data_IF_387755791935
#
_entry.id   IF_387755791935
#
_cell.length_a   1.000
_cell.length_b   1.000
_cell.length_c   1.000
_cell.angle_alpha   90.00
_cell.angle_beta   90.00
_cell.angle_gamma   90.00
#
_symmetry.space_group_name_H-M   'P 1'
#
loop_
_entity.id
_entity.type
_entity.pdbx_description
1 polymer ?
#
# COMPACT_ATOMS: atom_id res chain seq x y z
N UNK A 1 -7.34 -12.28 48.04
CA UNK A 1 -7.53 -10.88 47.22
C UNK A 1 -7.25 -10.98 45.84
N UNK A 2 -8.28 -10.95 45.08
CA UNK A 2 -8.77 -11.34 43.92
C UNK A 2 -7.17 -10.40 43.31
N UNK A 3 -6.30 -10.91 42.61
CA UNK A 3 -5.46 -10.26 41.49
C UNK A 3 -6.19 -9.55 40.57
N UNK A 4 -6.26 -8.18 40.69
CA UNK A 4 -7.09 -7.41 39.67
C UNK A 4 -5.70 -7.38 39.18
N UNK A 5 -5.56 -8.18 37.34
CA UNK A 5 -4.69 -8.55 36.09
C UNK A 5 -4.89 -6.92 35.52
N UNK A 6 -3.69 -6.23 36.32
CA UNK A 6 -3.46 -4.82 35.69
C UNK A 6 -2.85 -4.90 34.07
N UNK A 7 -4.24 -4.85 33.57
CA UNK A 7 -4.02 -5.05 31.76
C UNK A 7 -3.58 -3.52 31.36
N UNK A 8 -1.93 -3.41 31.42
CA UNK A 8 -1.22 -2.14 31.50
C UNK A 8 -1.54 -1.11 30.29
N UNK A 9 -1.99 -1.61 29.43
CA UNK A 9 -2.37 -1.15 28.10
C UNK A 9 -4.13 -1.07 27.98
N UNK A 10 -5.01 -0.26 28.34
CA UNK A 10 -6.47 -0.47 29.02
C UNK A 10 -7.04 0.98 28.90
N UNK A 11 -6.55 1.89 28.44
CA UNK A 11 -7.30 3.10 28.22
C UNK A 11 -7.45 3.76 27.61
N UNK A 12 -6.49 4.01 26.54
CA UNK A 12 -6.21 5.11 25.20
C UNK A 12 -7.07 5.05 24.44
N UNK A 13 -7.23 6.56 23.58
CA UNK A 13 -8.04 6.56 22.56
C UNK A 13 -7.70 5.66 21.24
N UNK A 14 -6.66 5.15 21.01
CA UNK A 14 -5.65 4.40 20.04
C UNK A 14 -6.45 2.60 19.72
N UNK A 15 -7.15 2.52 21.18
CA UNK A 15 -7.11 0.97 21.52
C UNK A 15 -8.55 0.57 20.72
N UNK A 16 -9.39 1.47 20.71
CA UNK A 16 -11.15 1.81 20.25
C UNK A 16 -10.75 1.22 19.16
N UNK A 17 -9.55 1.52 18.20
CA UNK A 17 -9.55 1.67 17.00
C UNK A 17 -9.07 0.31 16.41
N UNK A 18 -10.45 -0.09 14.93
CA UNK A 18 -10.35 -1.81 14.81
C UNK A 18 -8.62 -1.85 14.20
N UNK A 19 -8.14 -3.04 14.08
CA UNK A 19 -6.77 -2.86 13.78
C UNK A 19 -6.86 -2.59 11.96
N UNK A 20 -7.77 -3.47 11.33
CA UNK A 20 -7.65 -3.17 9.84
C UNK A 20 -7.62 -1.71 9.41
N UNK A 21 -8.11 -0.83 10.37
CA UNK A 21 -8.33 0.47 10.24
C UNK A 21 -7.00 1.15 10.40
N UNK A 22 -6.13 0.97 11.62
CA UNK A 22 -4.89 1.55 12.30
C UNK A 22 -3.84 0.43 11.33
N UNK A 23 -3.86 -0.87 10.29
CA UNK A 23 -2.75 -1.09 9.16
C UNK A 23 -3.15 -0.12 8.40
N UNK A 24 -4.76 0.18 7.68
CA UNK A 24 -4.65 0.27 6.58
C UNK A 24 -4.24 2.29 6.61
N UNK A 25 -4.84 2.73 7.24
CA UNK A 25 -4.13 4.09 7.95
C UNK A 25 -2.72 4.04 8.06
N UNK A 26 -1.49 3.27 8.13
CA UNK A 26 -0.20 3.42 8.49
C UNK A 26 0.29 3.08 6.84
N UNK A 27 -0.58 2.10 6.24
CA UNK A 27 0.31 1.76 4.67
C UNK A 27 0.16 3.05 4.02
N UNK A 28 -1.47 3.38 3.81
CA UNK A 28 -1.67 4.68 3.24
C UNK A 28 -0.68 5.82 3.34
N UNK A 29 -0.04 5.93 5.09
CA UNK A 29 0.49 6.84 5.25
C UNK A 29 2.04 6.91 4.34
N UNK A 30 2.47 5.41 4.54
CA UNK A 30 3.59 5.56 4.06
C UNK A 30 3.93 5.30 2.24
N UNK A 31 2.49 4.93 1.84
CA UNK A 31 2.20 5.18 0.15
C UNK A 31 2.77 6.57 -0.27
N UNK A 32 2.04 6.85 0.47
CA UNK A 32 1.35 9.46 0.54
C UNK A 32 3.27 9.49 0.35
N UNK A 33 3.58 9.42 1.76
CA UNK A 33 5.24 9.50 1.70
C UNK A 33 6.08 9.16 0.79
N UNK A 34 6.06 7.90 0.41
CA UNK A 34 7.19 7.43 -0.88
C UNK A 34 6.55 9.07 -1.73
N UNK A 35 5.69 8.73 -2.58
CA UNK A 35 5.03 9.77 -3.13
C UNK A 35 5.90 11.36 -3.26
N UNK A 36 5.34 11.37 -2.00
CA UNK A 36 5.95 13.27 -1.60
C UNK A 36 7.41 12.83 -1.76
N UNK A 37 7.82 12.17 -1.11
CA UNK A 37 9.68 12.31 -1.24
C UNK A 37 9.98 11.67 -2.70
N UNK A 38 9.02 11.09 -3.65
CA UNK A 38 9.62 10.31 -5.55
C UNK A 38 9.52 11.02 -6.04
N UNK A 39 7.74 11.21 -5.79
CA UNK A 39 7.06 11.66 -6.62
C UNK A 39 7.47 13.24 -7.13
N UNK A 40 7.25 13.79 -6.21
CA UNK A 40 7.71 15.42 -5.94
C UNK A 40 8.30 15.79 -5.79
N UNK A 41 9.76 15.01 -5.39
CA UNK A 41 11.01 14.94 -5.00
C UNK A 41 11.75 14.41 -7.12
N UNK A 42 11.14 13.89 -7.87
CA UNK A 42 11.59 13.86 -8.94
C UNK A 42 11.81 14.93 -9.90
N UNK A 43 12.69 15.00 -10.92
CA UNK A 43 12.38 15.72 -12.29
C UNK A 43 10.80 15.58 -12.45
N UNK A 44 10.23 16.78 -13.06
CA UNK A 44 9.35 16.91 -14.21
C UNK A 44 9.07 15.50 -15.48
N UNK A 45 10.03 15.57 -15.78
CA UNK A 45 10.56 15.12 -16.93
C UNK A 45 10.54 13.15 -16.75
N UNK A 46 10.75 12.79 -15.58
CA UNK A 46 10.50 11.36 -14.80
C UNK A 46 9.50 10.96 -14.48
N UNK A 47 8.53 11.71 -14.13
CA UNK A 47 7.34 11.40 -13.65
C UNK A 47 6.60 10.79 -14.53
N UNK A 48 6.16 9.69 -14.47
CA UNK A 48 5.38 8.25 -15.09
C UNK A 48 6.02 7.74 -16.00
N UNK A 49 7.20 7.73 -16.17
CA UNK A 49 8.54 6.82 -16.58
C UNK A 49 8.84 6.00 -15.77
N UNK A 50 8.74 4.43 -16.73
CA UNK A 50 9.46 3.17 -16.19
C UNK A 50 10.20 3.19 -14.97
N UNK A 51 11.12 4.22 -15.21
CA UNK A 51 12.06 4.16 -14.45
C UNK A 51 11.44 4.70 -13.15
N UNK A 52 10.71 6.09 -13.14
CA UNK A 52 9.78 6.58 -11.69
C UNK A 52 9.27 5.42 -10.94
N UNK A 53 8.56 4.55 -11.33
CA UNK A 53 7.39 3.88 -11.34
C UNK A 53 8.05 2.32 -10.70
N UNK A 54 9.50 1.96 -11.24
CA UNK A 54 9.94 0.93 -10.60
C UNK A 54 10.85 1.73 -9.31
N UNK A 55 11.57 2.89 -9.40
CA UNK A 55 12.04 3.58 -8.11
C UNK A 55 11.42 3.10 -6.84
N UNK A 56 9.98 4.14 -6.96
CA UNK A 56 8.81 3.92 -6.10
C UNK A 56 8.28 2.82 -6.19
N UNK A 57 8.17 1.94 -6.76
CA UNK A 57 7.97 0.79 -6.48
C UNK A 57 8.84 -0.42 -5.78
N UNK A 58 10.12 -0.09 -5.87
CA UNK A 58 11.11 -1.18 -4.89
C UNK A 58 11.16 -0.16 -3.23
N UNK A 59 11.25 0.95 -3.74
CA UNK A 59 10.88 1.87 -2.52
C UNK A 59 10.34 1.17 -1.49
N UNK A 60 8.96 1.05 -1.82
CA UNK A 60 7.77 0.59 -1.26
C UNK A 60 7.61 -1.07 -1.45
N UNK A 61 8.43 -1.45 -1.52
CA UNK A 61 8.56 -3.00 -1.43
C UNK A 61 9.58 -3.23 -0.52
N UNK A 62 10.77 -2.41 -0.51
CA UNK A 62 11.30 -2.42 0.90
C UNK A 62 10.70 -1.87 2.26
N UNK A 63 10.06 -1.14 1.72
CA UNK A 63 9.55 -0.51 3.05
C UNK A 63 8.43 -1.61 3.79
N UNK A 64 7.63 -2.27 2.98
CA UNK A 64 6.75 -3.48 3.31
C UNK A 64 7.50 -4.49 3.53
N UNK A 65 8.75 -4.73 3.36
CA UNK A 65 9.45 -5.82 3.88
C UNK A 65 10.13 -5.57 5.41
N UNK A 66 10.29 -4.31 5.29
CA UNK A 66 11.49 -4.11 6.39
C UNK A 66 10.48 -3.38 7.51
N UNK A 67 9.95 -2.30 7.18
CA UNK A 67 9.39 -1.52 7.68
C UNK A 67 7.74 -1.67 8.25
N UNK A 68 7.04 -2.01 7.56
CA UNK A 68 5.70 -2.23 7.55
C UNK A 68 5.27 -3.52 8.00
N UNK A 69 6.25 -4.51 7.34
CA UNK A 69 5.45 -6.02 8.01
C UNK A 69 6.12 -6.37 9.39
N UNK A 70 7.15 -5.83 9.95
CA UNK A 70 7.52 -5.68 11.39
C UNK A 70 6.31 -4.84 12.14
N UNK A 71 6.08 -3.50 11.87
CA UNK A 71 4.90 -2.65 12.17
C UNK A 71 3.48 -3.65 12.41
N UNK A 72 3.09 -4.17 11.04
CA UNK A 72 1.83 -4.63 10.88
C UNK A 72 2.23 -5.97 12.13
N UNK A 73 2.69 -6.62 11.96
CA UNK A 73 3.09 -7.93 13.17
C UNK A 73 2.88 -7.28 14.08
N UNK A 74 3.09 -6.51 14.89
CA UNK A 74 3.44 -6.36 15.93
C UNK A 74 1.92 -5.21 16.27
N UNK A 75 0.97 -4.81 15.55
CA UNK A 75 -0.22 -4.46 15.68
C UNK A 75 -1.35 -5.43 15.93
N UNK A 76 -0.93 -6.48 14.88
CA UNK A 76 -1.81 -7.63 14.95
C UNK A 76 -1.30 -8.57 15.49
N UNK A 77 -0.47 -8.70 16.46
CA UNK A 77 0.22 -10.25 17.30
C UNK A 77 0.20 -11.18 15.98
N UNK A 78 -0.04 -11.49 14.81
CA UNK A 78 -0.12 -12.33 13.46
C UNK A 78 1.57 -12.28 12.73
N UNK A 79 2.28 -13.21 13.25
CA UNK A 79 3.39 -13.66 12.24
C UNK A 79 3.21 -13.82 10.99
N UNK A 80 3.63 -13.70 10.11
CA UNK A 80 3.64 -14.63 8.91
C UNK A 80 4.83 -15.34 8.61
N UNK A 81 3.79 -16.77 8.16
CA UNK A 81 3.11 -16.58 6.41
C UNK A 81 1.21 -16.52 7.14
N UNK A 82 1.40 -16.22 8.07
CA UNK A 82 -0.36 -16.47 8.45
C UNK A 82 -1.12 -14.89 8.39
N UNK A 83 -0.61 -13.91 8.63
CA UNK A 83 -0.73 -12.91 8.50
C UNK A 83 -1.41 -11.67 7.61
N UNK A 84 -2.82 -11.63 7.61
CA UNK A 84 -3.39 -11.61 6.32
C UNK A 84 -3.22 -9.93 5.71
N UNK A 85 -2.49 -8.56 6.91
CA UNK A 85 -2.92 -7.75 6.13
C UNK A 85 -1.24 -7.82 5.56
N UNK A 86 -0.27 -8.26 5.30
CA UNK A 86 0.95 -8.13 4.91
C UNK A 86 0.42 -8.45 2.78
N UNK A 87 0.97 -7.88 2.53
CA UNK A 87 1.00 -7.55 0.87
C UNK A 87 1.91 -9.27 0.54
N UNK A 88 3.15 -9.46 0.87
CA UNK A 88 3.46 -10.77 0.94
C UNK A 88 3.75 -11.04 1.91
N UNK A 89 3.32 -12.43 2.02
CA UNK A 89 3.29 -13.08 3.61
C UNK A 89 4.74 -14.23 3.99
N UNK A 90 5.23 -13.74 2.70
CA UNK A 90 6.77 -14.94 2.76
C UNK A 90 8.19 -13.82 3.37
N UNK A 91 8.74 -14.94 4.48
CA UNK A 91 9.77 -13.77 5.16
C UNK A 91 11.35 -14.40 4.50
N UNK A 92 12.07 -12.83 4.55
CA UNK A 92 13.39 -13.50 4.21
C UNK A 92 13.89 -12.76 2.55
N UNK A 93 14.83 -12.89 2.27
CA UNK A 93 15.44 -12.25 0.88
C UNK A 93 14.00 -12.31 -0.42
N UNK A 94 13.75 -13.89 -0.98
CA UNK A 94 12.87 -13.86 -1.29
C UNK A 94 11.25 -13.43 -0.98
N UNK A 95 10.76 -13.11 0.30
CA UNK A 95 10.14 -12.22 0.49
C UNK A 95 10.34 -11.01 -0.28
N UNK A 96 11.52 -9.94 0.04
CA UNK A 96 11.43 -8.82 0.31
C UNK A 96 11.55 -8.62 -1.40
N UNK A 97 12.21 -9.40 -2.37
CA UNK A 97 11.92 -9.15 -3.79
C UNK A 97 10.83 -9.31 -4.04
N UNK A 98 9.60 -10.69 -3.90
CA UNK A 98 8.24 -10.73 -4.37
C UNK A 98 7.06 -9.41 -3.79
N UNK A 99 7.79 -8.17 -2.70
CA UNK A 99 7.29 -6.97 -2.20
C UNK A 99 8.10 -5.89 -3.04
N UNK A 100 9.31 -6.45 -3.60
CA UNK A 100 9.39 -5.03 -4.32
C UNK A 100 8.54 -5.24 -6.30
N UNK A 101 8.46 -6.31 -6.42
CA UNK A 101 7.94 -6.82 -7.42
C UNK A 101 6.11 -6.58 -7.43
N UNK A 102 5.59 -6.82 -6.29
CA UNK A 102 4.80 -6.15 -5.77
C UNK A 102 4.15 -4.63 -5.82
N UNK A 103 5.24 -3.95 -4.85
CA UNK A 103 4.93 -2.61 -5.16
C UNK A 103 5.52 -2.05 -6.43
N UNK A 104 6.27 -2.60 -7.61
CA UNK A 104 6.15 -2.10 -8.52
C UNK A 104 5.03 -2.15 -9.86
N UNK A 105 4.34 -3.92 -9.47
CA UNK A 105 3.30 -4.07 -10.16
C UNK A 105 1.64 -3.27 -9.52
N UNK A 106 1.92 -2.50 -7.96
CA UNK A 106 1.03 -2.03 -7.46
C UNK A 106 1.44 0.07 -8.00
N UNK A 107 2.33 0.42 -7.98
CA UNK A 107 2.66 1.55 -8.33
C UNK A 107 2.22 1.79 -10.04
N UNK A 108 2.24 0.93 -10.60
CA UNK A 108 2.34 1.02 -11.92
C UNK A 108 0.57 0.50 -12.38
N UNK A 109 -0.07 0.40 -12.17
CA UNK A 109 -1.63 0.19 -11.64
C UNK A 109 -2.37 1.68 -11.28
N UNK A 110 -1.40 2.36 -10.23
CA UNK A 110 -1.58 3.47 -9.66
C UNK A 110 -1.73 4.53 -11.08
N UNK A 111 -0.83 4.42 -11.40
CA UNK A 111 -0.34 5.24 -12.57
C UNK A 111 -1.04 4.99 -14.05
N UNK A 112 -1.50 3.89 -13.91
CA UNK A 112 -2.61 3.50 -15.06
C UNK A 112 -4.12 4.07 -15.00
N UNK A 113 -4.21 4.13 -13.41
CA UNK A 113 -5.37 4.78 -13.02
C UNK A 113 -6.10 5.91 -13.25
N UNK A 114 -4.71 7.29 -13.24
CA UNK A 114 -4.88 7.93 -13.49
C UNK A 114 -4.12 8.38 -14.78
N UNK A 115 -3.82 7.81 -15.42
CA UNK A 115 -3.78 8.06 -17.00
C UNK A 115 -4.88 7.39 -17.87
N UNK A 116 -6.12 6.88 -17.17
CA UNK A 116 -7.28 6.21 -17.87
C UNK A 116 -7.88 7.46 -17.43
N UNK A 117 -8.45 8.28 -16.37
CA UNK A 117 -9.56 8.68 -15.49
C UNK A 117 -9.24 10.20 -16.82
N UNK A 118 -7.45 10.95 -16.50
CA UNK A 118 -7.20 11.68 -17.98
C UNK A 118 -7.68 11.56 -18.96
N UNK A 119 -7.42 10.20 -19.63
CA UNK A 119 -7.87 10.21 -20.82
C UNK A 119 -9.14 10.04 -21.34
N UNK A 120 -10.03 9.46 -20.18
CA UNK A 120 -11.84 9.48 -20.00
C UNK A 120 -12.22 11.03 -20.39
N UNK A 121 -11.33 11.55 -19.40
CA UNK A 121 -12.08 13.02 -19.01
C UNK A 121 -11.72 14.02 -20.40
N UNK A 122 -10.50 13.96 -20.94
CA UNK A 122 -10.22 14.34 -22.11
C UNK A 122 -11.34 14.36 -23.17
N UNK A 123 -11.53 13.25 -23.59
CA UNK A 123 -12.42 12.93 -24.18
C UNK A 123 -13.96 13.21 -24.44
N UNK A 124 -14.59 12.78 -22.94
CA UNK A 124 -16.04 14.10 -22.79
C UNK A 124 -15.80 15.38 -23.23
N UNK A 125 -14.21 15.78 -22.31
CA UNK A 125 -14.47 17.67 -22.36
C UNK A 125 -14.24 18.13 -23.57
N UNK A 126 -13.65 17.40 -24.58
CA UNK A 126 -13.16 17.90 -25.73
C UNK A 126 -12.07 18.80 -25.84
N UNK A 127 -11.37 19.10 -24.54
CA UNK A 127 -10.00 19.55 -23.95
C UNK A 127 -8.85 18.96 -24.63
N UNK A 128 -8.03 18.62 -25.54
CA UNK A 128 -6.80 17.67 -25.76
C UNK A 128 -5.96 18.32 -24.24
N UNK A 129 -5.03 17.65 -24.02
CA UNK A 129 -4.30 17.96 -22.74
C UNK A 129 -5.06 18.32 -21.37
N UNK A 130 -6.39 18.26 -21.16
CA UNK A 130 -6.62 19.04 -19.79
C UNK A 130 -6.34 17.77 -18.61
N UNK A 131 -5.87 18.01 -17.65
CA UNK A 131 -5.59 17.65 -16.61
C UNK A 131 -6.20 17.42 -15.47
N UNK A 132 -7.64 16.61 -15.28
CA UNK A 132 -8.36 16.81 -14.48
C UNK A 132 -7.98 16.27 -13.12
N UNK A 133 -7.33 15.56 -12.97
CA UNK A 133 -7.05 14.44 -11.92
C UNK A 133 -5.09 15.12 -11.57
N UNK A 134 -4.33 15.94 -10.99
CA UNK A 134 -2.85 15.80 -11.01
C UNK A 134 -2.35 14.71 -9.74
N UNK A 135 -1.41 13.95 -10.08
CA UNK A 135 -0.96 13.24 -8.82
C UNK A 135 -0.61 13.71 -7.60
N UNK A 136 -1.25 13.51 -6.31
CA UNK A 136 -0.82 13.89 -5.30
C UNK A 136 -0.75 12.98 -3.80
N UNK A 137 -0.25 13.03 -3.09
CA UNK A 137 0.59 12.20 -2.03
C UNK A 137 -0.88 11.44 -1.31
N UNK A 138 -1.67 12.11 -1.34
CA UNK A 138 -2.84 11.52 -0.28
C UNK A 138 -3.81 10.70 -1.29
N UNK A 139 -4.00 10.74 -2.15
CA UNK A 139 -4.71 10.44 -3.50
C UNK A 139 -3.68 9.32 -4.06
N UNK A 140 -2.76 9.26 -4.58
CA UNK A 140 -1.78 8.17 -4.70
C UNK A 140 -1.90 7.16 -3.61
N UNK A 141 -1.81 7.24 -1.98
CA UNK A 141 -1.86 6.36 -0.86
C UNK A 141 -2.81 5.80 -1.00
N UNK A 142 -4.25 6.41 -1.41
CA UNK A 142 -5.91 6.48 -1.29
C UNK A 142 -5.62 4.96 -2.62
N UNK A 143 -5.23 5.27 -3.65
CA UNK A 143 -5.34 4.45 -4.73
C UNK A 143 -4.69 3.03 -4.54
N UNK A 144 -3.19 3.27 -4.34
CA UNK A 144 -1.93 2.38 -3.45
C UNK A 144 -2.87 1.36 -2.93
N UNK A 145 -3.43 1.70 -1.71
CA UNK A 145 -4.14 1.07 -0.13
C UNK A 145 -5.35 0.29 -1.07
N UNK A 146 -5.96 0.78 -2.11
CA UNK A 146 -7.23 0.28 -2.79
C UNK A 146 -6.68 -0.92 -3.42
N UNK A 147 -5.69 -0.91 -4.38
CA UNK A 147 -5.24 -2.12 -5.25
C UNK A 147 -4.64 -3.34 -4.20
N UNK A 148 -4.04 -2.64 -3.51
CA UNK A 148 -3.34 -3.77 -1.93
C UNK A 148 -4.30 -4.35 -1.52
N UNK A 149 -5.36 -3.78 -1.24
CA UNK A 149 -6.55 -4.67 -0.91
C UNK A 149 -7.16 -5.76 -1.71
N UNK A 150 -7.32 -4.99 -3.02
CA UNK A 150 -7.77 -5.82 -4.13
C UNK A 150 -6.82 -7.20 -4.58
N UNK A 151 -5.43 -6.65 -4.24
CA UNK A 151 -4.72 -7.87 -4.63
C UNK A 151 -4.87 -8.86 -3.28
N UNK A 152 -5.09 -8.38 -1.98
CA UNK A 152 -5.04 -9.53 -1.08
C UNK A 152 -6.85 -9.76 -1.05
N UNK A 153 -7.52 -9.75 -1.81
CA UNK A 153 -8.42 -10.04 -2.07
C UNK A 153 -8.95 -11.19 -2.85
N UNK A 154 -8.13 -11.03 -3.86
CA UNK A 154 -7.53 -12.09 -5.18
C UNK A 154 -6.75 -13.31 -5.00
N UNK A 155 -5.86 -13.13 -4.01
CA UNK A 155 -4.63 -13.79 -3.37
C UNK A 155 -5.91 -14.81 -2.40
N UNK A 156 -6.64 -14.05 -1.60
CA UNK A 156 -7.66 -15.15 -0.48
C UNK A 156 -8.51 -15.61 -1.13
N UNK A 157 -8.94 -15.31 -2.95
CA UNK A 157 -9.91 -16.03 -3.69
C UNK A 157 -9.42 -17.07 -4.21
N UNK A 158 -8.06 -16.61 -4.44
CA UNK A 158 -7.51 -18.50 -5.53
C UNK A 158 -6.79 -19.09 -4.28
N UNK A 159 -6.66 -19.27 -3.20
CA UNK A 159 -6.32 -19.89 -2.07
C UNK A 159 -7.22 -20.25 -1.60
N UNK A 160 -8.47 -20.24 -1.55
CA UNK A 160 -9.91 -21.08 -0.91
C UNK A 160 -9.95 -21.46 -2.01
N UNK A 161 -9.92 -21.57 -3.61
CA UNK A 161 -10.19 -22.57 -4.16
C UNK A 161 -9.19 -23.84 -4.81
N UNK A 162 -7.87 -23.46 -4.29
CA UNK A 162 -6.99 -24.27 -4.14
C UNK A 162 -6.86 -25.40 -3.07
N UNK A 163 -7.76 -25.16 -2.23
CA UNK A 163 -7.83 -26.01 -0.76
C UNK A 163 -9.61 -27.10 -1.48
N UNK A 164 -9.39 -27.30 -3.00
CA UNK A 164 -10.24 -28.23 -2.73
C UNK A 164 -10.09 -29.53 -3.64
#
# INVERSE_FOLDING_TARGET
MKDKELKPYGSGFFYRIPVGIKVGFFKWWIAGAVYFFLGFGSAPELQGSPVHIFSMGAVLGLLNSYVVAPVVRDMTRINPPENPWLTVRRRGPLGTLMNILAGVMLVGLVVLSYVGINSVYTRISGTEGAVLLQVEPILFGLFYLTYEFLWRLLVRVLDKRRGH
#
